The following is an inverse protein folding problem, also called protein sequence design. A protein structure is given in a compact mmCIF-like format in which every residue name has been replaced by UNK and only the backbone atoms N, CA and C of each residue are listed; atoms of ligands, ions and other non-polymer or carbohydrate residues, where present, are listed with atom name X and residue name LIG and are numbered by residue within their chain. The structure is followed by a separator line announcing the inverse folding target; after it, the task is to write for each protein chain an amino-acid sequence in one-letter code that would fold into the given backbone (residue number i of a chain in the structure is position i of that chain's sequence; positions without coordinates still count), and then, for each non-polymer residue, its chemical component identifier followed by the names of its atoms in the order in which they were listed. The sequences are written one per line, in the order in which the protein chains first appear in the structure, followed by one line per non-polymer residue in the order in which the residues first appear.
data_IF_273147167722
#
_entry.id   IF_273147167722
#
_cell.length_a   1.000
_cell.length_b   1.000
_cell.length_c   1.000
_cell.angle_alpha   90.00
_cell.angle_beta   90.00
_cell.angle_gamma   90.00
#
_symmetry.space_group_name_H-M   'P 1'
#
loop_
_entity.id
_entity.type
_entity.pdbx_description
1 polymer ?
#
# COMPACT_ATOMS: atom_id res chain seq x y z
N UNK A 1 -82.18 3.42 -55.44
CA UNK A 1 -81.40 3.87 -54.12
C UNK A 1 -79.61 2.81 -54.40
N UNK A 2 -79.20 3.10 -54.90
CA UNK A 2 -77.24 2.59 -55.42
C UNK A 2 -76.33 2.60 -54.44
N UNK A 3 -75.96 1.14 -54.02
CA UNK A 3 -74.72 0.98 -52.76
C UNK A 3 -73.95 0.86 -53.39
N UNK A 4 -72.95 1.20 -53.13
CA UNK A 4 -71.48 1.59 -53.91
C UNK A 4 -71.14 0.10 -53.32
N UNK A 5 -70.08 -0.39 -53.40
CA UNK A 5 -69.43 -1.40 -52.81
C UNK A 5 -67.83 -0.75 -52.74
N UNK A 6 -67.32 -1.09 -51.68
CA UNK A 6 -65.87 -0.17 -51.60
C UNK A 6 -65.12 -1.34 -51.24
N UNK A 7 -64.28 -1.59 -52.30
CA UNK A 7 -63.11 -3.06 -52.27
C UNK A 7 -61.60 -2.33 -51.82
N UNK A 8 -61.46 -3.02 -50.75
CA UNK A 8 -60.16 -2.52 -49.60
C UNK A 8 -60.00 -3.68 -50.07
N UNK A 9 -57.98 -3.01 -50.67
CA UNK A 9 -57.13 -3.74 -50.71
C UNK A 9 -56.22 -4.15 -49.76
N UNK A 10 -55.89 -4.98 -49.37
CA UNK A 10 -55.14 -5.39 -48.33
C UNK A 10 -53.54 -5.53 -48.82
N UNK A 11 -52.38 -4.66 -48.68
CA UNK A 11 -51.60 -4.73 -49.31
C UNK A 11 -50.61 -5.37 -48.06
N UNK A 12 -50.03 -6.47 -48.12
CA UNK A 12 -49.36 -6.83 -47.04
C UNK A 12 -47.43 -6.56 -47.35
N UNK A 13 -47.33 -6.12 -46.75
CA UNK A 13 -45.93 -5.45 -46.50
C UNK A 13 -45.27 -6.82 -45.59
N UNK A 14 -44.41 -7.44 -46.49
CA UNK A 14 -43.26 -7.88 -46.21
C UNK A 14 -41.85 -7.67 -45.33
N UNK A 15 -42.15 -7.63 -44.19
CA UNK A 15 -41.02 -7.02 -43.36
C UNK A 15 -39.98 -8.26 -42.96
N UNK A 16 -38.90 -7.85 -44.24
CA UNK A 16 -37.58 -8.83 -43.89
C UNK A 16 -37.01 -8.51 -42.64
N UNK A 17 -37.11 -9.38 -41.83
CA UNK A 17 -35.97 -8.78 -40.51
C UNK A 17 -35.30 -9.08 -41.23
N UNK A 18 -33.98 -8.26 -41.21
CA UNK A 18 -32.81 -8.36 -41.46
C UNK A 18 -31.94 -8.77 -39.87
N UNK A 19 -31.19 -9.33 -39.74
CA UNK A 19 -30.70 -9.85 -38.26
C UNK A 19 -29.57 -8.96 -39.00
N UNK A 20 -29.46 -8.13 -38.23
CA UNK A 20 -27.97 -7.65 -38.67
C UNK A 20 -27.46 -8.03 -37.02
N UNK A 21 -26.43 -8.82 -37.25
CA UNK A 21 -25.32 -9.46 -36.20
C UNK A 21 -24.58 -7.93 -35.72
N UNK A 22 -24.60 -6.80 -34.81
CA UNK A 22 -23.99 -6.03 -34.04
C UNK A 22 -23.42 -7.26 -33.34
N UNK A 23 -21.51 -7.52 -33.86
CA UNK A 23 -20.64 -7.79 -32.94
C UNK A 23 -20.50 -6.73 -31.90
N UNK A 24 -21.26 -6.99 -31.00
CA UNK A 24 -20.84 -5.80 -30.27
C UNK A 24 -19.93 -6.51 -28.90
N UNK A 25 -18.22 -5.88 -30.10
CA UNK A 25 -17.27 -5.50 -29.38
C UNK A 25 -17.20 -5.15 -27.91
N UNK A 26 -16.86 -6.28 -27.00
CA UNK A 26 -17.16 -5.55 -25.95
C UNK A 26 -15.79 -4.77 -25.47
N UNK A 27 -16.06 -3.44 -25.82
CA UNK A 27 -15.49 -2.49 -25.05
C UNK A 27 -14.86 -2.03 -24.14
N UNK A 28 -13.39 -2.98 -23.58
CA UNK A 28 -12.89 -2.89 -22.78
C UNK A 28 -12.55 -1.47 -22.19
N UNK A 29 -13.01 -1.08 -21.65
CA UNK A 29 -12.90 0.34 -20.91
C UNK A 29 -11.55 0.15 -20.15
N UNK A 30 -10.67 -0.22 -20.13
CA UNK A 30 -9.81 0.26 -18.39
C UNK A 30 -9.83 1.63 -18.52
N UNK A 31 -9.50 1.02 -16.58
CA UNK A 31 -10.17 2.61 -16.04
C UNK A 31 -8.95 3.54 -16.24
N UNK A 32 -8.60 4.85 -16.39
CA UNK A 32 -7.45 5.78 -16.18
C UNK A 32 -6.65 5.34 -15.52
N UNK A 33 -5.55 4.97 -15.33
CA UNK A 33 -4.51 5.38 -14.34
C UNK A 33 -4.28 6.29 -13.79
N UNK A 34 -4.57 6.20 -12.49
CA UNK A 34 -4.09 7.22 -11.35
C UNK A 34 -2.84 7.39 -11.51
N UNK A 35 -2.42 9.05 -10.89
CA UNK A 35 -1.06 9.44 -10.93
C UNK A 35 -1.09 10.35 -9.96
N UNK A 36 0.36 11.02 -9.97
CA UNK A 36 0.00 12.32 -8.90
C UNK A 36 1.47 11.78 -7.75
N UNK A 37 2.02 12.74 -6.64
CA UNK A 37 2.80 12.95 -5.51
C UNK A 37 1.81 12.77 -4.22
N UNK A 38 2.57 11.88 -3.47
CA UNK A 38 1.66 11.57 -2.15
C UNK A 38 3.28 12.27 -1.00
N UNK A 39 3.01 12.40 0.15
CA UNK A 39 3.58 12.90 0.95
C UNK A 39 3.08 13.69 1.79
N UNK A 40 3.88 14.06 3.16
CA UNK A 40 3.52 14.88 4.35
C UNK A 40 2.56 13.73 5.01
N UNK A 41 1.51 14.55 5.46
CA UNK A 41 0.46 13.78 6.52
C UNK A 41 -0.51 13.64 5.67
N UNK A 42 -1.33 12.37 5.88
CA UNK A 42 -2.72 11.65 5.24
C UNK A 42 -3.63 12.29 6.42
N UNK A 43 -4.94 12.93 6.58
CA UNK A 43 -5.63 13.16 7.54
C UNK A 43 -6.84 12.75 7.14
N UNK A 44 -7.12 12.35 6.33
CA UNK A 44 -8.39 11.94 5.29
C UNK A 44 -8.03 10.63 4.88
N UNK A 45 -9.14 9.86 5.18
CA UNK A 45 -9.13 8.25 4.20
C UNK A 45 -9.33 8.64 2.22
N UNK A 46 -8.19 8.20 1.87
CA UNK A 46 -8.04 8.15 0.69
C UNK A 46 -7.68 6.46 0.11
N UNK A 47 -8.24 6.10 -1.08
CA UNK A 47 -7.97 5.32 -2.22
C UNK A 47 -7.07 6.29 -3.41
N UNK A 48 -6.12 5.12 -3.61
CA UNK A 48 -5.25 5.58 -4.67
C UNK A 48 -5.32 4.77 -5.91
N UNK A 49 -6.06 4.46 -7.05
CA UNK A 49 -6.46 3.81 -7.50
C UNK A 49 -5.35 3.59 -8.67
N UNK A 50 -5.31 2.04 -9.09
CA UNK A 50 -3.84 1.31 -10.06
C UNK A 50 -3.47 2.71 -10.64
N UNK A 51 -2.03 2.85 -10.55
CA UNK A 51 -0.96 3.73 -11.05
C UNK A 51 0.16 4.45 -10.55
N UNK A 52 0.93 5.20 -10.74
CA UNK A 52 1.94 5.40 -10.22
C UNK A 52 2.50 6.79 -9.90
N UNK A 53 2.75 6.24 -8.25
CA UNK A 53 2.90 7.68 -7.70
C UNK A 53 4.59 7.48 -6.98
N UNK A 54 4.31 9.23 -7.06
CA UNK A 54 6.08 9.59 -6.37
C UNK A 54 5.79 10.07 -5.17
N UNK A 55 6.52 8.93 -4.17
CA UNK A 55 6.53 9.86 -3.04
C UNK A 55 7.92 10.66 -2.64
N UNK A 56 7.29 12.03 -1.87
CA UNK A 56 8.31 13.16 -1.34
C UNK A 56 8.19 13.13 -0.38
N UNK A 57 9.07 12.87 0.54
CA UNK A 57 9.68 12.86 1.93
C UNK A 57 8.57 11.76 2.77
N UNK A 58 8.47 11.89 3.90
CA UNK A 58 7.73 11.22 5.12
C UNK A 58 6.40 11.62 4.64
N UNK A 59 5.48 10.11 3.99
CA UNK A 59 3.97 9.87 4.02
C UNK A 59 3.67 9.37 5.39
N UNK A 60 3.15 10.20 6.54
CA UNK A 60 2.52 9.82 7.79
C UNK A 60 0.98 9.50 8.00
N UNK A 61 0.50 7.95 7.59
CA UNK A 61 -1.07 8.02 7.63
C UNK A 61 -1.11 8.05 9.40
N UNK A 62 -1.97 9.49 9.48
CA UNK A 62 -2.14 9.25 11.12
C UNK A 62 -3.37 8.64 11.92
N UNK A 63 -3.44 8.28 13.09
CA UNK A 63 -4.52 8.10 13.93
C UNK A 63 -5.61 8.38 13.12
N UNK A 64 -6.88 6.93 12.55
CA UNK A 64 -8.17 7.20 12.36
C UNK A 64 -8.07 7.29 10.65
N UNK A 65 -7.00 7.44 10.33
CA UNK A 65 -6.97 7.26 8.80
C UNK A 65 -6.73 6.00 7.78
N UNK A 66 -7.24 5.80 7.00
CA UNK A 66 -6.81 4.72 6.16
C UNK A 66 -6.74 5.10 4.46
N UNK A 67 -5.64 4.80 4.18
CA UNK A 67 -5.12 5.02 3.12
C UNK A 67 -4.97 3.44 2.40
N UNK A 68 -5.87 3.43 0.60
CA UNK A 68 -5.43 2.23 0.13
C UNK A 68 -4.79 2.51 -1.12
N UNK A 69 -4.16 1.48 -1.56
CA UNK A 69 -4.01 1.55 -2.66
C UNK A 69 -4.13 0.43 -4.10
N UNK A 70 -4.65 0.60 -5.40
CA UNK A 70 -5.14 -0.71 -5.68
C UNK A 70 -3.77 -1.23 -6.14
N UNK A 71 -4.41 -2.80 -6.69
CA UNK A 71 -3.54 -3.56 -7.04
C UNK A 71 -2.78 -3.37 -8.63
N UNK A 72 -1.66 -3.87 -8.39
CA UNK A 72 -0.66 -3.17 -9.58
C UNK A 72 -0.34 -1.53 -9.43
N UNK A 73 -0.35 -1.05 -8.28
CA UNK A 73 0.30 0.34 -8.24
C UNK A 73 1.46 0.44 -7.54
N UNK A 74 2.43 1.41 -8.52
CA UNK A 74 3.90 1.70 -8.49
C UNK A 74 4.30 3.37 -7.64
N UNK A 75 4.84 3.21 -6.07
CA UNK A 75 5.01 4.21 -5.57
C UNK A 75 6.57 4.35 -5.88
N UNK A 76 7.37 5.34 -6.39
CA UNK A 76 8.69 5.16 -6.54
C UNK A 76 8.94 6.63 -5.71
N UNK A 77 9.80 6.54 -4.95
CA UNK A 77 10.51 7.22 -3.88
C UNK A 77 11.50 8.46 -4.67
N UNK A 78 11.18 9.42 -4.53
CA UNK A 78 11.84 10.65 -5.08
C UNK A 78 13.39 11.07 -4.28
N UNK A 79 13.55 10.71 -3.50
CA UNK A 79 15.07 10.73 -2.81
C UNK A 79 15.99 11.99 -3.05
N UNK A 80 15.09 12.84 -3.60
CA UNK A 80 15.77 14.36 -3.66
C UNK A 80 15.82 15.32 -2.88
N UNK A 81 14.57 15.02 -1.91
CA UNK A 81 14.13 15.82 -0.55
C UNK A 81 14.32 15.38 1.23
N UNK A 82 15.74 14.66 0.90
CA UNK A 82 15.81 14.02 2.61
C UNK A 82 15.19 12.68 2.82
N UNK A 83 14.74 12.14 3.21
CA UNK A 83 14.10 11.36 4.00
C UNK A 83 12.74 11.04 3.13
N UNK A 84 12.32 9.72 2.24
CA UNK A 84 11.37 8.93 1.68
C UNK A 84 10.73 8.32 3.19
N UNK A 85 9.64 7.74 3.41
CA UNK A 85 9.30 6.59 3.70
C UNK A 85 7.64 6.68 3.75
N UNK A 86 7.18 5.87 4.13
CA UNK A 86 5.81 5.33 4.53
C UNK A 86 5.66 5.00 5.81
N UNK A 87 4.86 5.88 6.91
CA UNK A 87 4.81 5.83 7.96
C UNK A 87 3.17 5.02 8.18
N UNK A 88 3.00 4.46 9.26
CA UNK A 88 1.51 4.06 9.79
C UNK A 88 1.87 4.41 11.17
N UNK A 89 1.29 5.77 12.04
CA UNK A 89 1.13 5.81 12.65
C UNK A 89 0.00 4.88 13.15
N UNK A 90 0.06 4.77 15.41
CA UNK A 90 -0.40 3.98 16.03
C UNK A 90 -1.86 4.95 15.66
N UNK A 91 -2.84 3.26 15.23
CA UNK A 91 -4.53 3.55 15.03
C UNK A 91 -4.54 4.31 13.51
N UNK A 92 -3.47 4.25 12.69
CA UNK A 92 -3.75 4.48 11.08
C UNK A 92 -3.87 3.49 10.26
N UNK A 93 -4.28 3.39 9.03
CA UNK A 93 -4.34 2.10 8.06
C UNK A 93 -3.97 1.92 6.94
N UNK A 94 -2.97 1.08 6.80
CA UNK A 94 -2.28 1.12 5.15
C UNK A 94 -3.06 -0.38 4.56
N UNK A 95 -3.88 -0.11 3.66
CA UNK A 95 -4.30 -0.68 2.44
C UNK A 95 -4.04 -0.72 1.89
N UNK A 96 -2.95 -1.79 1.38
CA UNK A 96 -2.01 -2.66 0.25
C UNK A 96 -2.33 -3.59 -0.54
N UNK A 97 -3.41 -3.84 -1.26
CA UNK A 97 -3.73 -5.15 -1.11
C UNK A 97 -3.78 -6.06 -2.56
N UNK A 98 -2.48 -5.96 -3.06
CA UNK A 98 -1.80 -6.49 -4.24
C UNK A 98 -2.32 -7.80 -4.62
N UNK A 99 -2.04 -8.51 -5.88
CA UNK A 99 -2.34 -9.75 -6.54
C UNK A 99 -1.34 -10.41 -6.63
N UNK A 100 -1.01 -11.49 -7.28
CA UNK A 100 0.19 -12.17 -7.81
C UNK A 100 0.95 -11.95 -9.16
N UNK A 101 -0.71 -11.42 -10.21
CA UNK A 101 -0.65 -11.22 -11.08
C UNK A 101 -0.25 -9.67 -11.25
N UNK A 102 -0.76 -8.68 -10.10
CA UNK A 102 -0.74 -7.37 -10.16
C UNK A 102 -0.35 -6.90 -8.61
N UNK A 103 1.11 -6.83 -8.64
CA UNK A 103 1.95 -6.55 -7.12
C UNK A 103 2.19 -4.84 -7.26
N UNK A 104 1.86 -4.60 -5.67
CA UNK A 104 2.06 -3.21 -5.32
C UNK A 104 3.89 -3.24 -5.27
N UNK A 105 4.11 -2.29 -5.68
CA UNK A 105 5.71 -1.89 -5.85
C UNK A 105 5.82 -0.79 -5.03
N UNK A 106 7.36 -0.69 -4.39
CA UNK A 106 7.15 0.53 -3.50
C UNK A 106 8.63 0.34 -3.98
N UNK A 107 9.24 1.23 -4.67
CA UNK A 107 10.86 1.54 -5.33
C UNK A 107 11.83 2.77 -5.01
N UNK A 108 12.40 2.80 -5.71
CA UNK A 108 13.25 4.08 -6.14
C UNK A 108 13.49 4.15 -7.89
N UNK A 109 14.00 5.20 -8.20
CA UNK A 109 14.27 5.87 -9.10
C UNK A 109 15.49 4.80 -9.82
N UNK A 110 16.65 5.31 -8.68
CA UNK A 110 18.37 5.31 -9.03
C UNK A 110 18.58 3.58 -8.84
N UNK A 111 17.63 3.13 -8.30
CA UNK A 111 17.92 1.66 -7.82
C UNK A 111 19.03 1.28 -6.98
N UNK A 112 19.16 2.43 -5.85
CA UNK A 112 20.48 2.27 -5.22
C UNK A 112 19.88 2.36 -3.73
N UNK A 113 20.32 0.74 -3.06
CA UNK A 113 20.30 0.12 -2.00
C UNK A 113 20.17 1.55 -0.75
N UNK A 114 19.14 1.54 0.32
CA UNK A 114 19.04 2.70 1.57
C UNK A 114 19.32 4.11 0.99
N UNK A 115 18.65 4.53 -0.19
CA UNK A 115 18.24 5.87 -0.72
C UNK A 115 16.93 6.07 -0.35
N UNK A 116 16.16 5.35 0.17
CA UNK A 116 14.66 5.94 0.77
C UNK A 116 14.35 4.93 2.58
N UNK A 117 13.22 4.79 2.63
CA UNK A 117 13.03 4.17 4.68
C UNK A 117 12.05 3.19 4.42
N UNK A 118 11.78 2.86 3.87
CA UNK A 118 10.72 1.60 3.33
C UNK A 118 9.51 1.80 3.98
N UNK A 119 8.80 0.36 4.45
CA UNK A 119 7.08 0.89 5.09
C UNK A 119 7.60 0.60 6.47
N UNK A 120 7.09 1.57 7.35
CA UNK A 120 7.10 1.60 8.53
C UNK A 120 6.09 1.20 9.50
N UNK A 121 5.74 0.70 10.18
CA UNK A 121 4.55 0.24 10.98
C UNK A 121 4.40 0.43 12.77
N UNK A 122 4.16 1.74 13.36
CA UNK A 122 4.03 1.33 15.09
C UNK A 122 2.49 1.51 15.36
N UNK A 123 2.70 0.23 16.55
CA UNK A 123 0.93 0.02 16.93
C UNK A 123 1.35 0.07 18.73
N UNK A 124 0.73 -0.82 19.22
CA UNK A 124 0.38 -0.83 20.71
C UNK A 124 -0.22 -2.02 20.95
N UNK A 125 0.28 -2.72 20.43
CA UNK A 125 0.25 -4.16 20.71
C UNK A 125 1.83 -4.92 22.41
N UNK A 126 1.35 -5.71 22.61
CA UNK A 126 2.80 -6.11 23.61
C UNK A 126 3.88 -6.51 23.05
N UNK A 127 4.75 -5.21 23.97
CA UNK A 127 6.07 -5.84 23.68
C UNK A 127 7.02 -6.98 25.10
N UNK A 128 7.55 -7.42 23.88
CA UNK A 128 8.61 -8.38 25.64
C UNK A 128 9.52 -7.54 25.50
N UNK A 129 10.28 -7.03 26.56
CA UNK A 129 10.80 -6.05 27.09
C UNK A 129 11.69 -6.27 28.32
N UNK A 130 12.54 -5.92 28.87
CA UNK A 130 12.75 -5.65 30.01
C UNK A 130 11.59 -5.27 31.21
N UNK A 131 11.27 -6.42 32.58
CA UNK A 131 10.58 -6.69 33.42
C UNK A 131 9.85 -5.47 33.78
N UNK A 132 8.37 -5.38 33.20
CA UNK A 132 7.80 -3.77 33.41
C UNK A 132 7.95 -2.68 32.59
N UNK A 133 8.33 -2.94 31.29
CA UNK A 133 8.43 -2.26 30.11
C UNK A 133 7.16 -2.32 29.00
N UNK A 134 6.67 -1.64 29.03
CA UNK A 134 5.10 -1.43 28.00
C UNK A 134 5.37 -0.77 26.97
N UNK A 135 6.29 -0.46 27.35
CA UNK A 135 6.41 0.85 25.61
C UNK A 135 8.28 0.83 25.46
N UNK A 136 8.64 1.41 24.23
CA UNK A 136 9.93 1.71 23.92
C UNK A 136 10.09 2.49 22.29
N UNK A 137 10.87 3.25 22.67
CA UNK A 137 11.45 4.83 21.42
C UNK A 137 12.31 3.74 20.13
N UNK A 138 10.97 4.01 19.10
CA UNK A 138 11.52 3.41 18.07
C UNK A 138 13.10 3.85 17.63
N UNK A 139 13.85 2.94 16.62
CA UNK A 139 15.08 3.79 16.54
C UNK A 139 15.77 3.86 15.22
N UNK A 140 14.64 4.50 14.29
CA UNK A 140 14.48 4.70 12.93
C UNK A 140 15.00 6.30 12.30
N UNK A 141 14.94 7.03 13.68
CA UNK A 141 15.12 8.19 14.15
C UNK A 141 13.94 9.07 13.03
N UNK A 142 13.13 8.81 12.96
CA UNK A 142 11.98 9.94 13.07
C UNK A 142 11.48 10.08 14.05
N UNK A 143 10.49 11.33 14.05
CA UNK A 143 9.97 11.87 14.53
C UNK A 143 7.92 12.41 14.16
N UNK A 144 7.56 12.20 15.12
CA UNK A 144 5.83 12.35 15.40
C UNK A 144 5.81 13.97 15.25
N UNK A 145 4.77 14.58 15.24
CA UNK A 145 4.41 15.67 14.61
C UNK A 145 5.05 16.94 15.62
N UNK A 146 5.05 16.24 17.49
CA UNK A 146 5.58 17.09 18.30
C UNK A 146 7.27 17.16 17.89
N UNK A 147 8.02 16.85 17.11
CA UNK A 147 9.14 16.50 16.58
C UNK A 147 9.88 15.35 17.66
N UNK A 148 9.39 14.54 18.50
CA UNK A 148 9.61 13.53 19.27
C UNK A 148 9.62 12.39 18.43
N UNK A 149 11.02 10.94 18.84
CA UNK A 149 11.21 9.87 18.44
C UNK A 149 9.61 9.08 18.50
N UNK A 150 8.98 8.27 17.92
CA UNK A 150 7.92 7.46 17.98
C UNK A 150 8.59 6.74 18.81
N UNK A 151 7.20 6.26 19.24
CA UNK A 151 6.94 5.34 20.53
C UNK A 151 6.14 4.08 20.38
N UNK A 152 6.44 2.71 21.08
CA UNK A 152 5.54 1.92 20.16
C UNK A 152 5.46 0.62 21.41
N UNK A 153 4.50 -0.14 21.28
CA UNK A 153 4.15 -1.09 22.66
C UNK A 153 3.00 -0.57 23.59
N UNK A 154 2.57 -1.30 23.80
CA UNK A 154 1.31 -0.88 25.11
C UNK A 154 0.24 -2.37 25.10
N UNK A 155 -1.07 -2.71 24.90
CA UNK A 155 -1.74 -4.40 25.96
C UNK A 155 -2.60 -4.14 24.43
N UNK A 156 -2.42 -3.67 23.36
CA UNK A 156 -3.80 -4.14 22.45
C UNK A 156 -3.20 -5.12 21.45
N UNK A 157 -3.11 -6.03 22.00
CA UNK A 157 -2.59 -7.23 21.23
C UNK A 157 -3.31 -7.61 19.86
N UNK A 158 -4.77 -7.05 19.65
CA UNK A 158 -5.61 -7.08 17.77
C UNK A 158 -5.29 -5.93 17.54
N UNK A 159 -4.36 -4.97 17.59
CA UNK A 159 -4.25 -3.94 17.00
C UNK A 159 -3.81 -4.26 15.71
N UNK A 160 -4.24 -3.33 14.66
CA UNK A 160 -4.44 -3.35 13.23
C UNK A 160 -3.88 -2.23 12.28
N UNK A 161 -3.05 -2.41 11.92
CA UNK A 161 -2.49 -1.20 10.89
C UNK A 161 -2.74 -1.60 9.15
N UNK A 162 -3.53 -2.25 9.48
CA UNK A 162 -4.05 -2.56 7.95
C UNK A 162 -3.71 -3.72 7.50
N UNK A 163 -3.29 -3.77 5.98
CA UNK A 163 -3.33 -5.32 5.38
C UNK A 163 -2.12 -5.37 4.14
N UNK A 164 -0.86 -5.68 4.18
CA UNK A 164 -0.27 -5.94 3.25
C UNK A 164 -0.15 -6.86 2.23
N UNK A 165 -0.69 -7.16 0.96
CA UNK A 165 -0.26 -8.70 0.46
C UNK A 165 0.07 -8.35 -0.72
N UNK A 166 0.88 -9.34 -1.42
CA UNK A 166 1.60 -9.28 -2.57
C UNK A 166 2.09 -7.36 -2.89
N UNK A 167 3.14 -6.98 -1.70
CA UNK A 167 3.52 -5.84 -1.87
C UNK A 167 5.22 -6.40 -1.76
N UNK A 168 5.90 -5.88 -2.72
CA UNK A 168 7.45 -5.52 -3.04
C UNK A 168 7.95 -4.01 -2.59
N UNK A 169 8.77 -3.94 -1.65
CA UNK A 169 9.78 -2.95 -1.08
C UNK A 169 10.83 -3.02 -1.63
N UNK A 170 11.67 -2.34 -2.93
CA UNK A 170 12.50 -2.38 -3.17
C UNK A 170 13.93 -0.94 -2.88
N UNK A 171 15.10 -1.41 -2.80
CA UNK A 171 16.13 -0.52 -2.56
C UNK A 171 15.85 0.62 -1.39
N UNK A 172 15.37 0.19 -0.25
CA UNK A 172 14.88 0.56 1.12
C UNK A 172 16.20 0.08 1.59
N UNK A 173 15.61 0.43 3.31
CA UNK A 173 16.87 0.35 5.05
C UNK A 173 17.79 1.49 4.56
N UNK A 174 17.47 2.73 4.84
CA UNK A 174 17.97 4.14 4.82
C UNK A 174 18.25 4.03 6.12
N UNK A 175 19.73 4.44 6.22
CA UNK A 175 20.48 4.84 7.59
C UNK A 175 20.45 6.46 7.55
N UNK A 176 20.08 6.82 8.91
CA UNK A 176 19.54 8.09 9.16
C UNK A 176 20.81 8.84 9.94
N UNK A 177 21.80 9.63 9.60
CA UNK A 177 23.14 10.60 10.68
C UNK A 177 23.79 9.34 11.41
N UNK A 178 24.92 8.92 11.15
CA UNK A 178 25.65 8.46 12.19
C UNK A 178 25.91 6.94 12.35
N UNK A 179 24.56 5.79 11.41
CA UNK A 179 24.92 4.32 11.05
C UNK A 179 24.19 4.24 12.99
N UNK A 180 23.33 5.04 13.74
CA UNK A 180 22.58 4.04 14.69
C UNK A 180 21.50 4.11 14.72
N UNK A 181 20.45 5.10 13.47
CA UNK A 181 19.56 5.20 13.38
C UNK A 181 19.36 4.33 12.17
N UNK A 182 18.41 3.09 11.54
CA UNK A 182 18.61 2.39 10.34
C UNK A 182 17.27 2.23 10.04
N UNK A 183 16.88 2.13 9.28
CA UNK A 183 15.19 1.76 8.46
C UNK A 183 15.59 0.41 7.64
N UNK A 184 14.93 -0.31 7.66
CA UNK A 184 14.82 -1.68 7.15
C UNK A 184 14.12 -1.37 5.51
N UNK A 185 13.51 -2.32 4.94
CA UNK A 185 12.40 -3.21 4.03
C UNK A 185 11.19 -2.97 4.48
N UNK A 186 11.05 -3.62 5.66
CA UNK A 186 9.56 -3.36 6.78
C UNK A 186 10.24 -2.98 8.07
N UNK A 187 9.47 -2.34 8.47
CA UNK A 187 10.02 -2.26 10.17
C UNK A 187 8.48 -2.16 10.82
N UNK A 188 8.16 -2.89 11.48
CA UNK A 188 6.58 -3.69 12.34
C UNK A 188 7.16 -3.13 14.08
N UNK A 189 6.85 -2.08 14.33
CA UNK A 189 6.88 -2.04 15.73
C UNK A 189 5.62 -2.32 16.85
N UNK A 190 5.75 -3.06 17.64
CA UNK A 190 4.87 -3.56 18.18
C UNK A 190 3.34 -3.43 17.78
N UNK A 191 3.18 -4.41 16.07
CA UNK A 191 1.52 -4.79 15.56
C UNK A 191 0.99 -5.83 15.80
N UNK A 192 -0.14 -5.57 15.94
CA UNK A 192 -0.55 -6.28 16.60
C UNK A 192 -1.62 -7.38 15.36
N UNK A 193 -1.80 -8.31 15.99
CA UNK A 193 -2.84 -9.75 14.78
C UNK A 193 -3.66 -9.34 14.38
N UNK A 194 -4.59 -8.17 14.39
CA UNK A 194 -5.71 -7.83 14.08
C UNK A 194 -5.01 -6.87 12.04
N UNK A 195 -3.85 -7.05 12.31
CA UNK A 195 -2.92 -6.69 10.76
C UNK A 195 -2.61 -8.40 10.35
N UNK A 196 -2.55 -7.88 8.46
CA UNK A 196 -2.71 -8.83 7.86
C UNK A 196 -0.95 -8.62 7.02
N UNK A 197 -0.48 -9.55 7.25
CA UNK A 197 1.50 -9.29 6.55
C UNK A 197 1.42 -10.87 5.05
N UNK A 198 1.37 -10.98 4.14
CA UNK A 198 0.93 -12.13 3.09
C UNK A 198 1.81 -11.84 1.83
N UNK A 199 2.72 -12.39 1.73
CA UNK A 199 3.13 -12.47 0.20
C UNK A 199 4.22 -11.35 -0.04
N UNK A 200 4.92 -10.70 0.89
CA UNK A 200 5.46 -9.72 1.40
C UNK A 200 7.03 -10.00 0.54
N UNK A 201 7.49 -8.75 -0.53
CA UNK A 201 9.16 -9.42 -1.16
C UNK A 201 9.84 -7.90 -0.69
N UNK A 202 11.08 -7.98 0.53
CA UNK A 202 12.28 -7.08 0.32
C UNK A 202 13.31 -7.27 -0.81
N UNK A 203 13.28 -6.51 -1.15
CA UNK A 203 14.52 -6.29 -2.44
C UNK A 203 15.90 -5.53 -2.37
N UNK A 204 16.93 -6.29 -2.23
CA UNK A 204 18.28 -5.13 -2.46
C UNK A 204 17.78 -3.78 -1.48
N UNK A 205 17.76 -3.88 -0.05
CA UNK A 205 17.61 -2.94 1.16
C UNK A 205 19.01 -3.17 1.38
N UNK A 206 19.77 -1.70 1.82
CA UNK A 206 20.92 -1.47 2.32
C UNK A 206 20.63 -1.79 3.58
N UNK A 207 19.75 -2.48 4.42
CA UNK A 207 19.21 -2.92 5.73
C UNK A 207 18.57 -4.24 6.08
N UNK A 208 18.24 -4.53 6.76
CA UNK A 208 17.15 -5.87 7.03
C UNK A 208 16.25 -6.12 5.65
N UNK A 209 15.98 -6.85 5.63
CA UNK A 209 14.59 -7.39 4.81
C UNK A 209 13.57 -7.05 5.57
N UNK A 210 13.08 -7.77 6.98
CA UNK A 210 11.86 -7.35 7.67
C UNK A 210 12.14 -7.26 9.35
N UNK A 211 12.00 -6.18 10.08
CA UNK A 211 12.34 -6.24 11.31
C UNK A 211 11.21 -5.64 12.19
N UNK A 212 10.87 -6.70 13.17
CA UNK A 212 9.80 -7.14 14.42
C UNK A 212 10.29 -6.40 15.57
N UNK A 213 9.63 -5.63 15.94
CA UNK A 213 10.35 -4.83 17.38
C UNK A 213 9.19 -5.35 18.19
N UNK A 214 9.02 -6.24 18.61
CA UNK A 214 7.74 -7.16 19.30
C UNK A 214 6.26 -6.64 18.39
N UNK A 215 5.01 -7.32 19.55
CA UNK A 215 3.94 -7.18 18.83
C UNK A 215 3.53 -8.52 18.55
N UNK A 216 2.75 -8.77 17.85
CA UNK A 216 1.59 -10.36 18.21
C UNK A 216 0.82 -10.35 16.57
N UNK A 217 1.49 -10.04 15.61
CA UNK A 217 1.12 -10.30 14.34
C UNK A 217 1.90 -11.19 13.83
N UNK A 218 0.96 -12.18 12.83
CA UNK A 218 2.00 -13.11 12.38
C UNK A 218 1.68 -12.65 10.95
N UNK A 219 3.21 -12.87 10.42
CA UNK A 219 3.12 -12.98 8.47
C UNK A 219 3.54 -14.23 8.17
N UNK A 220 2.79 -14.06 6.60
CA UNK A 220 3.10 -15.75 5.64
C UNK A 220 3.92 -14.87 4.73
N UNK A 221 4.56 -16.55 4.09
CA UNK A 221 5.00 -15.98 3.00
C UNK A 221 5.76 -14.52 2.75
N UNK A 222 7.06 -14.88 3.50
CA UNK A 222 8.07 -13.42 3.42
C UNK A 222 9.15 -14.38 2.51
N UNK A 223 9.81 -12.98 1.68
CA UNK A 223 10.85 -13.06 1.06
C UNK A 223 11.82 -11.89 1.02
N UNK A 224 12.93 -12.14 1.75
CA UNK A 224 14.28 -11.73 1.74
C UNK A 224 14.92 -11.75 0.47
N UNK A 225 15.47 -10.63 -0.44
CA UNK A 225 16.32 -11.15 -1.36
C UNK A 225 17.46 -9.38 -1.43
N UNK A 226 18.77 -10.16 -1.36
CA UNK A 226 19.64 -9.39 -1.70
C UNK A 226 19.62 -8.47 -0.72
N UNK A 227 19.21 -8.09 0.25
CA UNK A 227 19.46 -7.40 1.54
C UNK A 227 20.69 -7.31 1.95
N UNK A 228 21.16 -6.35 2.41
CA UNK A 228 22.80 -5.96 3.30
C UNK A 228 23.07 -6.75 4.54
N UNK A 229 21.92 -6.65 5.09
CA UNK A 229 21.85 -6.86 6.16
C UNK A 229 20.96 -8.12 6.48
N UNK A 230 20.19 -8.37 7.61
CA UNK A 230 19.58 -9.72 8.26
C UNK A 230 18.42 -9.81 7.08
N UNK A 231 18.13 -10.76 7.34
CA UNK A 231 16.60 -11.35 5.99
C UNK A 231 15.36 -11.17 7.75
N UNK A 232 15.61 -10.77 8.54
CA UNK A 232 14.65 -11.30 9.50
C UNK A 232 15.21 -10.84 11.17
#
# INVERSE_FOLDING_TARGET
MKTKFLLMAFAATLFLNSCTSSDDEDVIVTPPLGSGEIGGQATANKTFVKGNYTLSGVYKIKAGVTITFDAGSIITADVTNGTDAIVVENGGKLIMNGTAAEPIVCTEKSKVAGSWGGIIMYGDAPIVGAAGVATATAEDGLTNDANTAYTYGGTNAAHNGGTLRYVRVEYAGKKITDGTSEMNGFSFYSVGSGTILENLVSYKGADDGYEFYGGTVSAKNLISYGNSDDSF
#
